data_IF_052421261653
#
_entry.id   IF_052421261653
#
_cell.length_a   1.000
_cell.length_b   1.000
_cell.length_c   1.000
_cell.angle_alpha   90.00
_cell.angle_beta   90.00
_cell.angle_gamma   90.00
#
_symmetry.space_group_name_H-M   'P 1'
#
loop_
_entity.id
_entity.type
_entity.pdbx_description
1 polymer ?
#
# COMPACT_ATOMS: atom_id res chain seq x y z
N UNK A 1 8.15 28.48 8.54
CA UNK A 1 7.65 26.87 8.15
C UNK A 1 6.72 26.43 9.23
N UNK A 2 6.10 25.73 9.31
CA UNK A 2 5.13 25.00 9.47
C UNK A 2 5.26 23.69 10.02
N UNK A 3 6.27 22.49 10.42
CA UNK A 3 6.54 21.38 10.73
C UNK A 3 5.29 20.77 10.68
N UNK A 4 4.72 19.98 9.75
CA UNK A 4 3.56 19.23 9.85
C UNK A 4 3.70 17.99 10.52
N UNK A 5 3.90 17.78 11.12
CA UNK A 5 4.06 16.47 12.12
C UNK A 5 2.94 15.54 11.16
N UNK A 6 3.53 14.82 10.08
CA UNK A 6 3.27 13.71 9.28
C UNK A 6 3.16 12.42 10.00
N UNK A 7 1.89 12.32 11.06
CA UNK A 7 1.97 10.77 11.23
C UNK A 7 2.15 9.55 10.41
N UNK A 8 3.56 9.19 10.57
CA UNK A 8 3.84 7.80 9.84
C UNK A 8 3.03 6.97 10.12
N UNK A 9 1.51 7.10 10.22
CA UNK A 9 1.11 5.67 10.86
C UNK A 9 0.32 5.06 9.12
N UNK A 10 -0.07 4.10 8.82
CA UNK A 10 -1.05 3.97 7.23
C UNK A 10 -2.27 3.40 8.24
N UNK A 11 -3.09 4.88 7.43
CA UNK A 11 -4.49 5.12 7.39
C UNK A 11 -5.10 3.98 7.01
N UNK A 12 -5.08 2.64 6.92
CA UNK A 12 -5.58 1.19 6.39
C UNK A 12 -5.91 0.64 7.31
N UNK A 13 -4.47 0.27 8.15
CA UNK A 13 -4.04 -0.96 9.32
C UNK A 13 -3.98 0.01 10.46
N UNK A 14 -3.44 1.22 10.72
CA UNK A 14 -3.12 1.90 12.04
C UNK A 14 -1.45 1.87 12.53
N UNK A 15 -0.81 0.97 11.31
CA UNK A 15 0.66 0.32 11.57
C UNK A 15 1.78 2.30 11.94
N UNK A 16 2.30 2.09 12.92
CA UNK A 16 3.50 3.32 13.33
C UNK A 16 4.40 3.50 12.26
N UNK A 17 4.65 2.58 11.10
CA UNK A 17 5.64 2.20 9.95
C UNK A 17 5.34 2.13 8.87
N UNK A 18 4.60 3.25 8.90
CA UNK A 18 4.26 3.18 7.14
C UNK A 18 5.55 3.51 6.31
N UNK A 19 5.40 2.32 5.15
CA UNK A 19 6.59 2.21 4.22
C UNK A 19 5.92 1.98 2.66
N UNK A 20 6.39 1.99 1.62
CA UNK A 20 6.10 1.71 0.39
C UNK A 20 5.56 0.30 0.33
N UNK A 21 6.92 -1.01 1.18
CA UNK A 21 6.65 -2.32 1.32
C UNK A 21 5.59 -2.07 2.20
N UNK A 22 5.41 -1.52 2.87
CA UNK A 22 3.62 -1.87 3.85
C UNK A 22 2.28 -1.26 2.80
N UNK A 23 2.94 -0.63 2.71
CA UNK A 23 1.49 0.03 1.48
C UNK A 23 0.66 -1.19 0.38
N UNK A 24 2.18 -1.62 -0.02
CA UNK A 24 1.53 -2.51 -1.27
C UNK A 24 1.76 -3.95 -0.86
N UNK A 25 2.36 -4.40 0.11
CA UNK A 25 2.91 -5.73 -0.02
C UNK A 25 2.52 -6.34 2.06
N UNK A 26 3.20 -5.46 2.68
CA UNK A 26 2.47 -6.30 4.05
C UNK A 26 1.65 -5.45 4.90
N UNK A 27 0.97 -4.68 4.60
CA UNK A 27 -0.33 -4.02 5.22
C UNK A 27 -1.55 -5.29 5.26
N UNK A 28 -1.99 -5.32 6.34
CA UNK A 28 -3.00 -6.30 6.47
C UNK A 28 -4.40 -6.39 5.35
N UNK A 29 -4.70 -4.99 4.98
CA UNK A 29 -5.54 -4.71 3.93
C UNK A 29 -4.94 -5.30 2.29
N UNK A 30 -3.49 -4.77 2.27
CA UNK A 30 -2.85 -5.09 1.21
C UNK A 30 -2.81 -6.70 0.74
N UNK A 31 -2.57 -8.12 1.91
CA UNK A 31 -2.57 -9.35 2.03
C UNK A 31 -3.90 -9.69 1.88
N UNK A 32 -5.04 -9.12 2.03
CA UNK A 32 -6.24 -9.61 1.70
C UNK A 32 -6.68 -9.41 0.07
N UNK A 33 -6.29 -8.43 -0.06
CA UNK A 33 -6.26 -7.87 -1.84
C UNK A 33 -5.81 -8.80 -2.48
N UNK A 34 -4.63 -8.63 -2.03
CA UNK A 34 -3.83 -9.83 -2.74
C UNK A 34 -4.17 -11.80 -2.74
N UNK A 35 -4.36 -12.22 -1.82
CA UNK A 35 -5.29 -13.09 -1.16
C UNK A 35 -6.83 -13.59 -2.00
N UNK A 36 -7.06 -12.43 -2.29
CA UNK A 36 -8.50 -12.23 -3.35
C UNK A 36 -8.27 -12.71 -4.72
N UNK A 37 -7.11 -11.61 -4.98
CA UNK A 37 -6.89 -12.43 -6.44
C UNK A 37 -5.83 -13.44 -6.72
N UNK A 38 -6.09 -13.86 -8.09
CA UNK A 38 -5.16 -15.13 -8.12
C UNK A 38 -3.53 -15.02 -8.77
N UNK A 39 -3.35 -14.19 -8.38
CA UNK A 39 -2.00 -13.26 -8.42
C UNK A 39 -1.22 -13.84 -7.48
N UNK A 40 -0.05 -15.06 -7.64
CA UNK A 40 0.95 -15.07 -6.29
C UNK A 40 2.43 -14.81 -6.01
N UNK A 41 1.64 -13.36 -5.19
CA UNK A 41 2.77 -12.77 -4.74
C UNK A 41 3.41 -12.80 -3.47
N UNK A 42 4.74 -12.89 -2.97
CA UNK A 42 5.28 -13.04 -1.89
C UNK A 42 4.57 -11.51 -0.96
N UNK A 43 3.70 -12.05 -0.39
CA UNK A 43 3.21 -11.32 0.52
C UNK A 43 4.30 -11.60 2.26
N UNK A 44 5.19 -12.02 2.44
CA UNK A 44 5.75 -12.46 3.42
C UNK A 44 7.19 -12.64 2.89
N UNK A 45 8.32 -12.41 4.01
CA UNK A 45 9.73 -12.45 3.58
C UNK A 45 10.71 -11.55 2.66
N UNK A 46 10.17 -10.47 2.17
CA UNK A 46 10.69 -9.80 1.55
C UNK A 46 11.42 -8.23 2.71
N UNK A 47 12.48 -7.66 2.47
CA UNK A 47 12.99 -6.53 3.42
C UNK A 47 12.48 -5.23 2.76
N UNK A 48 12.29 -5.05 1.32
CA UNK A 48 12.02 -4.05 0.72
C UNK A 48 11.09 -4.01 -0.34
N UNK A 49 10.97 -2.91 -0.86
CA UNK A 49 10.05 -2.77 -1.79
C UNK A 49 10.94 -3.29 -3.72
N UNK A 50 12.13 -2.98 -3.43
CA UNK A 50 13.00 -2.95 -4.66
C UNK A 50 13.06 -4.66 -4.96
N UNK A 51 13.40 -5.18 -3.63
CA UNK A 51 13.05 -6.72 -4.01
C UNK A 51 12.11 -7.07 -4.31
N UNK A 52 10.90 -7.35 -3.67
CA UNK A 52 9.42 -7.55 -4.03
C UNK A 52 9.61 -6.70 -5.72
N UNK A 53 9.65 -5.68 -6.45
CA UNK A 53 9.71 -5.51 -7.51
C UNK A 53 10.44 -6.33 -8.26
N UNK A 54 11.57 -6.70 -8.05
CA UNK A 54 12.59 -7.31 -8.91
C UNK A 54 12.08 -9.41 -8.80
N UNK A 55 11.09 -9.50 -7.85
CA UNK A 55 10.84 -10.62 -7.68
C UNK A 55 9.62 -10.93 -8.74
N UNK A 56 8.55 -9.98 -8.75
CA UNK A 56 7.63 -9.76 -9.94
C UNK A 56 7.84 -9.52 -10.68
N UNK A 57 9.14 -9.29 -11.68
CA UNK A 57 9.62 -8.50 -12.56
C UNK A 57 10.11 -10.14 -13.25
N UNK A 58 10.63 -10.93 -12.43
CA UNK A 58 11.54 -12.16 -12.75
C UNK A 58 10.61 -13.37 -13.04
N UNK A 59 9.53 -13.54 -11.95
CA UNK A 59 8.69 -14.59 -11.95
C UNK A 59 7.84 -14.42 -12.03
N UNK A 60 6.60 -13.06 -12.80
CA UNK A 60 5.30 -13.15 -13.00
C UNK A 60 5.67 -13.21 -14.85
N UNK A 61 5.09 -13.43 -15.38
CA UNK A 61 4.21 -13.19 -16.69
C UNK A 61 4.02 -11.55 -16.64
N UNK A 62 4.32 -10.98 -18.43
CA UNK A 62 3.92 -9.90 -18.49
C UNK A 62 2.43 -9.21 -18.51
N UNK A 63 1.41 -10.26 -18.43
CA UNK A 63 0.29 -9.76 -18.19
C UNK A 63 -0.31 -9.95 -16.64
N UNK A 64 1.10 -10.55 -15.76
CA UNK A 64 0.53 -10.38 -14.14
C UNK A 64 1.26 -9.14 -13.89
N UNK A 65 2.53 -8.82 -14.11
CA UNK A 65 3.18 -7.52 -13.98
C UNK A 65 2.30 -6.21 -14.45
N UNK A 66 1.39 -6.41 -15.41
CA UNK A 66 0.50 -5.40 -15.58
C UNK A 66 -0.82 -5.66 -14.40
N UNK A 67 -1.06 -6.67 -14.38
CA UNK A 67 -2.13 -6.79 -13.13
C UNK A 67 -1.52 -6.33 -11.80
N UNK A 68 -0.21 -6.49 -11.14
CA UNK A 68 0.58 -6.52 -9.78
C UNK A 68 0.39 -4.93 -10.27
N UNK A 69 1.02 -4.07 -11.40
CA UNK A 69 0.80 -2.50 -10.88
C UNK A 69 -0.40 -2.14 -10.93
N UNK A 70 -1.66 -2.37 -11.86
CA UNK A 70 -2.76 -2.26 -11.50
C UNK A 70 -3.26 -2.04 -9.83
N UNK A 71 -3.48 -3.43 -9.27
CA UNK A 71 -3.37 -3.62 -8.16
C UNK A 71 -2.92 -2.77 -6.97
N UNK A 72 -1.33 -2.57 -7.44
CA UNK A 72 -0.62 -1.59 -6.22
C UNK A 72 -0.86 0.02 -6.41
N UNK A 73 -1.58 0.63 -7.92
CA UNK A 73 -2.34 1.65 -8.38
C UNK A 73 -3.14 1.91 -7.39
N UNK A 74 -4.17 0.64 -7.32
CA UNK A 74 -5.69 0.76 -6.77
C UNK A 74 -5.52 1.44 -5.24
N UNK A 75 -4.21 -0.13 -4.67
CA UNK A 75 -3.99 -0.11 -3.06
C UNK A 75 -3.73 1.44 -2.69
N UNK A 76 -2.87 2.45 -3.72
CA UNK A 76 -2.39 3.12 -3.35
C UNK A 76 -3.48 4.40 -3.77
N UNK A 77 -4.31 4.46 -4.40
CA UNK A 77 -5.72 5.12 -4.49
C UNK A 77 -6.25 5.41 -3.49
N UNK A 78 -7.11 4.13 -2.90
CA UNK A 78 -7.82 3.73 -1.79
C UNK A 78 -7.70 4.10 -0.37
N UNK A 79 -6.02 3.94 -0.09
CA UNK A 79 -5.63 4.52 0.74
C UNK A 79 -5.38 5.49 0.76
N UNK A 80 -5.19 6.85 -0.23
CA UNK A 80 -5.05 8.41 -0.01
C UNK A 80 -6.19 8.28 -0.22
N UNK A 81 -7.33 8.03 -0.47
CA UNK A 81 -8.75 8.67 -0.53
C UNK A 81 -8.83 8.49 0.90
N UNK A 82 -8.92 7.24 1.61
CA UNK A 82 -8.99 7.29 3.07
C UNK A 82 -8.07 8.68 3.97
N UNK A 83 -7.45 8.87 3.33
CA UNK A 83 -6.48 9.62 3.89
C UNK A 83 -6.98 11.32 3.79
N UNK A 84 -7.62 11.55 2.85
CA UNK A 84 -8.12 12.74 2.10
C UNK A 84 -9.26 12.90 2.90
N UNK A 85 -10.02 11.94 3.10
CA UNK A 85 -11.29 12.10 3.67
C UNK A 85 -11.34 11.93 5.47
N UNK A 86 -10.62 11.15 5.55
CA UNK A 86 -10.04 11.65 6.89
C UNK A 86 -9.44 13.33 7.55
N UNK A 87 -8.83 13.47 6.42
CA UNK A 87 -7.87 14.86 6.98
C UNK A 87 -9.45 15.82 6.78
N UNK A 88 -10.51 15.38 5.63
CA UNK A 88 -11.79 16.51 5.38
C UNK A 88 -12.65 16.35 6.69
N UNK A 89 -12.74 15.18 7.73
CA UNK A 89 -13.46 14.96 8.79
C UNK A 89 -13.04 16.15 9.80
N UNK A 90 -11.64 17.00 9.67
CA UNK A 90 -12.07 17.91 11.07
C UNK A 90 -12.65 19.47 10.13
N UNK A 91 -13.54 19.18 9.41
CA UNK A 91 -14.01 20.77 9.97
C UNK A 91 -13.79 21.22 11.26
N UNK A 92 -12.99 22.14 11.73
CA UNK A 92 -13.00 23.13 12.64
C UNK A 92 -14.71 23.37 13.26
N UNK A 93 -14.67 22.65 14.96
CA UNK A 93 -16.03 23.01 16.20
C UNK A 93 -16.10 24.66 15.78
N UNK A 94 -17.32 24.88 15.45
CA UNK A 94 -18.07 26.35 15.81
C UNK A 94 -16.91 26.59 17.27
#
# INVERSE_FOLDING_TARGET
RRRLMVKNECFLSGDPCESSFHVFVACPFAKVVWEAVAIQVPTKSMLNIQEWLVYVSEKLTSTEVVMVAIISWALWFNRNKVRVENCSRSPQEK
#
